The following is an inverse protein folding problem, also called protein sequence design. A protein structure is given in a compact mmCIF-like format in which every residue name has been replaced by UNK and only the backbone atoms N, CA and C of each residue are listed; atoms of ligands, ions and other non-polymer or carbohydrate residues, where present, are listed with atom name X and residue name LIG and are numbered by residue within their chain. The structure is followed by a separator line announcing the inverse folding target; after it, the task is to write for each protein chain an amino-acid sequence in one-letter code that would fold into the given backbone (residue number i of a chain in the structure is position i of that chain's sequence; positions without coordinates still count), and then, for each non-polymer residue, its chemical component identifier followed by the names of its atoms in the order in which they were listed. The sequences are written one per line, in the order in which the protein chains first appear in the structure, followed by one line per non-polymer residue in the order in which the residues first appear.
data_IF_604050293838
#
_entry.id   IF_604050293838
#
_cell.length_a   1.000
_cell.length_b   1.000
_cell.length_c   1.000
_cell.angle_alpha   90.00
_cell.angle_beta   90.00
_cell.angle_gamma   90.00
#
_symmetry.space_group_name_H-M   'P 1'
#
loop_
_entity.id
_entity.type
_entity.pdbx_description
1 polymer ?
#
# COMPACT_ATOMS: atom_id res chain seq x y z
N UNK A 1 -5.30 39.54 57.13
CA UNK A 1 -5.26 40.73 55.66
C UNK A 1 -5.08 40.14 54.59
N UNK A 2 -4.26 38.38 55.10
CA UNK A 2 -4.12 37.50 54.09
C UNK A 2 -4.67 36.31 53.11
N UNK A 3 -6.01 36.05 53.43
CA UNK A 3 -7.29 34.84 53.12
C UNK A 3 -7.65 35.47 51.77
N UNK A 4 -7.48 36.58 51.19
CA UNK A 4 -7.75 37.24 49.75
C UNK A 4 -6.90 36.88 48.91
N UNK A 5 -5.68 36.92 49.15
CA UNK A 5 -4.73 36.73 48.38
C UNK A 5 -4.68 35.46 47.83
N UNK A 6 -5.10 34.26 48.27
CA UNK A 6 -5.04 32.59 48.48
C UNK A 6 -6.13 32.42 47.17
N UNK A 7 -7.16 33.14 47.22
CA UNK A 7 -8.15 32.83 46.73
C UNK A 7 -8.31 33.14 45.51
N UNK A 8 -7.09 34.30 44.73
CA UNK A 8 -7.02 34.69 43.43
C UNK A 8 -5.81 33.99 42.77
N UNK A 9 -5.11 33.20 43.55
CA UNK A 9 -3.83 32.85 42.78
C UNK A 9 -4.15 31.59 42.58
N UNK A 10 -5.32 31.26 43.06
CA UNK A 10 -6.21 29.44 42.88
C UNK A 10 -6.95 29.38 42.03
N UNK A 11 -7.69 30.63 41.50
CA UNK A 11 -8.55 31.05 40.68
C UNK A 11 -7.77 31.39 38.93
N UNK A 12 -6.67 31.69 38.77
CA UNK A 12 -5.51 32.26 37.93
C UNK A 12 -5.24 30.55 37.14
N UNK A 13 -4.27 30.04 38.57
CA UNK A 13 -4.13 28.64 37.93
C UNK A 13 -5.26 27.44 37.25
N UNK A 14 -6.27 27.84 38.18
CA UNK A 14 -7.16 26.73 37.71
C UNK A 14 -8.41 27.69 36.06
N UNK A 15 -7.52 29.22 35.73
CA UNK A 15 -8.22 29.53 34.34
C UNK A 15 -7.12 29.13 33.12
N UNK A 16 -6.00 29.13 33.64
CA UNK A 16 -4.71 28.55 33.11
C UNK A 16 -5.10 27.15 32.65
N UNK A 17 -5.01 26.30 33.39
CA UNK A 17 -5.93 25.14 33.08
C UNK A 17 -6.44 24.79 32.17
N UNK A 18 -8.02 25.70 32.42
CA UNK A 18 -8.93 25.72 31.62
C UNK A 18 -8.61 26.02 30.03
N UNK A 19 -7.97 27.19 29.66
CA UNK A 19 -7.06 28.19 29.38
C UNK A 19 -6.09 26.99 28.26
N UNK A 20 -5.20 25.75 29.26
CA UNK A 20 -4.72 24.85 28.15
C UNK A 20 -5.38 23.21 27.67
N UNK A 21 -6.70 23.10 28.65
CA UNK A 21 -7.69 22.36 28.15
C UNK A 21 -8.52 22.81 26.85
N UNK A 22 -9.15 23.80 27.04
CA UNK A 22 -9.60 24.12 25.75
C UNK A 22 -8.76 24.42 24.52
N UNK A 23 -6.96 24.99 24.53
CA UNK A 23 -6.39 24.73 23.63
C UNK A 23 -5.95 23.43 23.16
N UNK A 24 -6.08 22.65 24.06
CA UNK A 24 -5.20 20.58 23.75
C UNK A 24 -6.33 20.29 22.90
N UNK A 25 -8.03 20.30 23.13
CA UNK A 25 -9.14 19.87 22.58
C UNK A 25 -8.89 20.67 21.38
N UNK A 26 -9.13 21.91 21.22
CA UNK A 26 -9.00 22.17 19.71
C UNK A 26 -7.82 21.80 19.09
N UNK A 27 -7.14 21.32 18.97
CA UNK A 27 -6.00 21.21 18.24
C UNK A 27 -5.83 20.20 17.89
N UNK A 28 -6.66 18.93 18.73
CA UNK A 28 -7.20 17.48 18.91
C UNK A 28 -8.12 17.76 18.01
N UNK A 29 -9.40 18.23 18.12
CA UNK A 29 -10.02 18.38 16.69
C UNK A 29 -9.52 18.89 14.98
N UNK A 30 -8.33 19.73 15.48
CA UNK A 30 -8.16 20.06 13.95
C UNK A 30 -7.09 18.67 13.13
N UNK A 31 -6.62 18.01 14.53
CA UNK A 31 -5.67 17.04 13.95
C UNK A 31 -6.54 15.96 13.35
N UNK A 32 -7.48 15.88 13.94
CA UNK A 32 -8.36 14.92 13.44
C UNK A 32 -9.37 15.35 12.15
N UNK A 33 -9.76 15.92 12.22
CA UNK A 33 -10.51 16.74 10.60
C UNK A 33 -9.46 16.38 9.66
N UNK A 34 -8.00 17.11 9.83
CA UNK A 34 -6.74 17.05 8.53
C UNK A 34 -6.67 15.33 8.47
N UNK A 35 -6.77 14.09 9.49
CA UNK A 35 -6.42 12.85 9.56
C UNK A 35 -7.37 12.43 8.44
N UNK A 36 -8.75 12.95 8.57
CA UNK A 36 -9.93 12.22 7.93
C UNK A 36 -9.46 12.52 6.64
N UNK A 37 -9.51 13.99 5.97
CA UNK A 37 -9.78 14.68 4.40
C UNK A 37 -7.99 13.58 3.71
N UNK A 38 -7.09 13.06 4.76
CA UNK A 38 -6.13 12.32 4.07
C UNK A 38 -6.23 10.81 4.57
N UNK A 39 -7.35 10.48 4.69
CA UNK A 39 -7.63 9.09 5.17
C UNK A 39 -7.61 8.22 4.01
N UNK A 40 -8.27 8.60 3.01
CA UNK A 40 -8.50 8.15 1.79
C UNK A 40 -7.29 7.80 0.51
N UNK A 41 -6.46 8.80 1.02
CA UNK A 41 -4.98 9.35 0.16
C UNK A 41 -4.36 7.94 1.22
N UNK A 42 -4.31 8.06 2.31
CA UNK A 42 -3.55 6.95 2.94
C UNK A 42 -3.88 5.69 2.39
N UNK A 43 -4.76 5.31 2.77
CA UNK A 43 -5.36 4.15 2.00
C UNK A 43 -4.91 4.07 0.56
N UNK A 44 -4.86 4.66 -0.27
CA UNK A 44 -5.04 4.38 -1.48
C UNK A 44 -2.73 4.42 -1.50
N UNK A 45 -2.13 5.12 -1.04
CA UNK A 45 -0.86 5.11 -1.43
C UNK A 45 -0.54 3.83 -0.15
N UNK A 46 -1.31 3.30 0.44
CA UNK A 46 -0.85 1.37 1.25
C UNK A 46 -1.12 0.48 0.39
N UNK A 47 -2.79 0.69 -0.60
CA UNK A 47 -2.34 -0.11 -1.25
C UNK A 47 -1.43 -0.22 -2.47
N UNK A 48 -0.90 0.62 -3.01
CA UNK A 48 0.11 0.86 -3.80
C UNK A 48 1.23 0.52 -3.50
N UNK A 49 1.84 0.74 -2.54
CA UNK A 49 2.88 0.38 -1.72
C UNK A 49 3.05 -1.22 -1.37
N UNK A 50 1.89 -1.46 -1.31
CA UNK A 50 1.93 -3.55 -1.28
C UNK A 50 2.38 -4.08 -2.29
N UNK A 51 1.13 -3.38 -3.41
CA UNK A 51 1.13 -4.02 -4.63
C UNK A 51 2.64 -3.87 -5.34
N UNK A 52 3.21 -2.76 -4.92
CA UNK A 52 4.76 -2.34 -5.57
C UNK A 52 5.84 -3.24 -4.92
N UNK A 53 5.76 -3.59 -3.54
CA UNK A 53 6.46 -4.35 -2.84
C UNK A 53 6.34 -5.40 -2.71
N UNK A 54 5.19 -6.31 -2.93
CA UNK A 54 4.89 -7.65 -3.30
C UNK A 54 5.61 -7.70 -4.77
N UNK A 55 5.20 -6.67 -6.13
CA UNK A 55 5.64 -6.52 -7.23
C UNK A 55 7.35 -6.79 -7.09
N UNK A 56 8.24 -6.16 -6.36
CA UNK A 56 9.32 -6.29 -5.95
C UNK A 56 10.19 -7.30 -5.65
N UNK A 57 9.32 -8.02 -4.69
CA UNK A 57 9.37 -9.22 -3.88
C UNK A 57 9.72 -10.02 -5.09
N UNK A 58 8.43 -10.35 -5.75
CA UNK A 58 8.24 -11.62 -6.71
C UNK A 58 9.28 -11.21 -7.86
N UNK A 59 10.05 -10.35 -7.74
CA UNK A 59 10.61 -10.27 -8.87
C UNK A 59 12.30 -11.00 -8.57
N UNK A 60 12.64 -11.04 -7.04
CA UNK A 60 13.73 -11.60 -6.47
C UNK A 60 13.79 -13.10 -6.35
N UNK A 61 12.19 -13.67 -6.44
CA UNK A 61 12.15 -15.32 -6.64
C UNK A 61 12.40 -15.85 -7.73
N UNK A 62 13.09 -17.10 -7.53
CA UNK A 62 12.85 -17.96 -8.37
C UNK A 62 11.53 -19.09 -8.35
N UNK A 63 11.04 -18.58 -10.04
CA UNK A 63 9.88 -19.21 -10.46
C UNK A 63 10.03 -20.68 -11.59
N UNK A 64 9.11 -21.39 -11.43
CA UNK A 64 9.00 -22.10 -12.53
C UNK A 64 8.91 -21.51 -13.97
N UNK A 65 9.15 -22.40 -15.10
CA UNK A 65 8.86 -22.31 -16.16
C UNK A 65 7.17 -21.47 -16.49
N UNK A 66 7.78 -20.32 -16.71
CA UNK A 66 6.29 -19.50 -17.44
C UNK A 66 5.51 -20.18 -18.32
N UNK A 67 4.12 -20.28 -17.36
CA UNK A 67 3.42 -20.62 -17.66
C UNK A 67 1.92 -19.62 -18.33
N UNK A 68 1.00 -20.30 -19.68
CA UNK A 68 0.01 -19.10 -20.22
C UNK A 68 -0.92 -19.32 -18.65
N UNK A 69 -1.31 -19.99 -17.05
CA UNK A 69 -1.46 -19.73 -15.91
C UNK A 69 -0.68 -18.79 -15.49
N UNK A 70 -2.12 -17.56 -14.69
CA UNK A 70 -0.79 -17.44 -13.31
C UNK A 70 -0.18 -18.43 -11.84
N UNK A 71 0.97 -18.16 -12.04
CA UNK A 71 1.86 -18.83 -10.99
C UNK A 71 2.08 -17.90 -9.94
N UNK A 72 1.35 -17.73 -8.78
CA UNK A 72 1.24 -16.92 -7.31
C UNK A 72 1.89 -17.39 -6.32
N UNK A 73 2.43 -16.79 -5.88
CA UNK A 73 3.39 -17.28 -4.38
C UNK A 73 2.23 -16.16 -3.26
N UNK A 74 2.79 -16.55 -1.88
CA UNK A 74 1.76 -15.31 -0.72
C UNK A 74 3.53 -15.53 0.31
N UNK A 75 3.56 -14.36 0.78
CA UNK A 75 4.50 -14.25 2.16
C UNK A 75 3.81 -13.82 3.29
N UNK A 76 3.99 -14.64 4.20
CA UNK A 76 3.03 -14.42 5.25
C UNK A 76 3.40 -12.97 6.29
N UNK A 77 4.68 -12.54 6.41
CA UNK A 77 4.99 -11.23 7.15
C UNK A 77 4.37 -9.96 5.23
N UNK A 78 3.59 -9.22 5.96
CA UNK A 78 2.81 -8.30 5.49
C UNK A 78 2.11 -8.32 4.05
N UNK A 79 1.83 -9.67 4.20
CA UNK A 79 0.45 -10.62 3.13
C UNK A 79 0.86 -10.03 1.42
N UNK A 80 2.07 -10.13 1.61
CA UNK A 80 2.13 -9.83 -0.03
C UNK A 80 2.02 -10.88 -0.71
N UNK A 81 1.34 -10.63 -1.93
CA UNK A 81 1.75 -11.62 -2.92
C UNK A 81 1.86 -11.11 -4.55
N UNK A 82 3.02 -12.09 -4.76
CA UNK A 82 3.37 -12.11 -6.11
C UNK A 82 3.25 -13.04 -7.20
N UNK A 83 2.60 -12.84 -8.15
CA UNK A 83 2.06 -13.82 -9.43
C UNK A 83 3.59 -13.78 -10.52
N UNK A 84 3.45 -14.64 -11.59
CA UNK A 84 4.06 -14.57 -12.78
C UNK A 84 3.61 -15.86 -13.72
N UNK A 85 3.20 -15.00 -14.79
CA UNK A 85 2.95 -15.67 -16.22
C UNK A 85 3.76 -15.41 -17.26
N UNK A 86 3.58 -16.07 -18.58
CA UNK A 86 4.11 -15.96 -19.59
C UNK A 86 3.38 -14.65 -20.05
N UNK A 87 3.69 -13.73 -21.02
CA UNK A 87 2.88 -12.65 -21.58
C UNK A 87 2.70 -12.89 -23.20
N UNK A 88 1.66 -12.36 -23.78
CA UNK A 88 1.48 -13.15 -24.81
C UNK A 88 2.69 -12.92 -26.09
N UNK A 89 3.73 -11.78 -25.98
CA UNK A 89 5.09 -11.52 -26.42
C UNK A 89 6.03 -12.79 -26.05
N UNK A 90 6.30 -13.38 -27.19
CA UNK A 90 7.18 -14.65 -27.40
C UNK A 90 8.54 -13.85 -26.37
N UNK A 91 9.10 -14.84 -25.30
CA UNK A 91 10.43 -14.37 -24.28
C UNK A 91 10.05 -13.57 -23.52
N UNK A 92 8.99 -13.22 -23.11
CA UNK A 92 8.44 -11.80 -22.04
C UNK A 92 7.57 -12.68 -21.19
N UNK A 93 7.82 -12.39 -19.99
CA UNK A 93 7.12 -13.17 -18.75
C UNK A 93 6.50 -11.44 -18.22
N UNK A 94 5.57 -11.55 -17.45
CA UNK A 94 4.59 -10.73 -16.86
C UNK A 94 4.68 -11.12 -15.83
N UNK A 95 5.16 -9.96 -14.55
CA UNK A 95 5.10 -10.29 -13.14
C UNK A 95 4.13 -9.14 -12.76
N UNK A 96 3.28 -9.83 -11.58
CA UNK A 96 2.45 -8.89 -11.10
C UNK A 96 2.50 -8.96 -9.53
N UNK A 97 2.30 -7.70 -8.84
CA UNK A 97 2.01 -7.68 -7.44
C UNK A 97 0.59 -7.12 -7.10
N UNK A 98 0.05 -7.56 -5.93
CA UNK A 98 -1.61 -7.28 -5.62
C UNK A 98 -0.98 -6.63 -4.12
N UNK A 99 -2.10 -5.69 -4.50
CA UNK A 99 -2.28 -4.80 -2.94
C UNK A 99 -3.69 -4.46 -2.99
N UNK A 100 -3.84 -4.09 -1.39
CA UNK A 100 -5.14 -4.48 -1.10
C UNK A 100 -5.99 -2.87 -0.81
N UNK A 101 -6.56 -2.34 -1.82
CA UNK A 101 -7.75 -1.22 -1.47
C UNK A 101 -8.71 -1.31 -0.25
N UNK A 102 -9.06 -0.25 0.13
CA UNK A 102 -9.73 -0.02 1.26
C UNK A 102 -11.45 -0.74 1.50
N UNK A 103 -11.74 -0.34 -0.02
CA UNK A 103 -13.25 -1.45 -0.32
C UNK A 103 -12.68 -3.00 -0.62
N UNK A 104 -12.13 -3.26 -0.06
CA UNK A 104 -11.30 -4.36 -0.55
C UNK A 104 -11.08 -5.01 -1.83
N UNK A 105 -11.20 -3.95 -3.15
CA UNK A 105 -10.76 -4.50 -4.20
C UNK A 105 -9.15 -5.08 -4.27
N UNK A 106 -8.74 -5.67 -5.26
CA UNK A 106 -7.54 -5.59 -5.40
C UNK A 106 -6.61 -4.71 -6.41
N UNK A 107 -5.41 -4.42 -6.10
CA UNK A 107 -5.32 -3.57 -6.96
C UNK A 107 -3.84 -3.90 -7.38
N UNK A 108 -3.47 -3.99 -8.50
CA UNK A 108 -2.64 -4.53 -9.19
C UNK A 108 -1.57 -4.22 -10.11
N UNK A 109 0.04 -3.90 -9.91
CA UNK A 109 1.23 -3.26 -10.72
C UNK A 109 1.55 -4.81 -11.24
N UNK A 110 1.97 -4.05 -13.01
CA UNK A 110 2.30 -5.57 -13.55
C UNK A 110 3.66 -4.95 -13.66
N UNK A 111 4.65 -5.80 -14.30
CA UNK A 111 6.44 -5.69 -14.85
C UNK A 111 6.60 -6.62 -15.61
N UNK A 112 6.82 -6.28 -16.98
CA UNK A 112 7.46 -7.03 -18.47
C UNK A 112 8.96 -7.44 -17.37
N UNK A 113 9.04 -8.63 -17.78
CA UNK A 113 10.69 -9.38 -17.64
C UNK A 113 10.66 -10.46 -18.55
N UNK A 114 11.93 -10.46 -18.65
CA UNK A 114 12.52 -11.83 -19.35
C UNK A 114 13.22 -12.74 -18.21
N UNK A 115 12.55 -14.37 -19.23
CA UNK A 115 13.75 -15.65 -18.47
C UNK A 115 14.63 -14.99 -18.02
N UNK A 116 15.51 -14.87 -16.71
CA UNK A 116 16.90 -14.19 -16.42
C UNK A 116 16.99 -16.13 -15.18
N UNK A 117 18.55 -15.88 -15.33
CA UNK A 117 19.28 -16.94 -14.79
C UNK A 117 18.73 -18.05 -13.82
N UNK A 118 18.76 -18.99 -13.52
CA UNK A 118 18.33 -20.10 -13.11
C UNK A 118 16.63 -19.78 -12.44
N UNK A 119 16.04 -19.18 -13.04
CA UNK A 119 14.49 -18.91 -13.02
C UNK A 119 14.13 -17.67 -12.14
N UNK A 120 15.34 -16.97 -11.93
CA UNK A 120 15.28 -15.51 -11.72
C UNK A 120 14.74 -14.76 -12.96
N UNK A 121 13.65 -13.63 -13.24
CA UNK A 121 13.23 -13.05 -13.84
C UNK A 121 13.82 -11.11 -13.73
N UNK A 122 14.68 -11.42 -15.03
CA UNK A 122 15.14 -9.85 -15.50
C UNK A 122 14.47 -9.01 -15.83
N UNK A 123 14.24 -7.85 -15.18
CA UNK A 123 12.83 -6.68 -15.50
C UNK A 123 13.26 -6.15 -16.58
N UNK A 124 12.43 -5.62 -17.47
CA UNK A 124 12.84 -4.79 -18.68
C UNK A 124 12.43 -3.03 -17.96
N UNK A 125 13.52 -2.47 -18.18
CA UNK A 125 13.73 -1.49 -18.36
C UNK A 125 12.45 -0.54 -19.20
N UNK A 126 12.37 0.31 -18.32
CA UNK A 126 10.75 1.00 -18.83
C UNK A 126 9.21 -0.28 -19.33
N UNK A 127 9.65 -1.70 -18.29
CA UNK A 127 8.76 -2.58 -18.29
C UNK A 127 7.34 -2.77 -17.18
N UNK A 128 7.64 -1.24 -16.37
CA UNK A 128 6.77 -1.46 -15.33
C UNK A 128 5.45 -0.72 -15.77
N UNK A 129 4.19 -1.41 -15.35
CA UNK A 129 3.18 -0.76 -15.58
C UNK A 129 2.01 -1.11 -14.81
N UNK A 130 1.08 -0.11 -14.61
CA UNK A 130 -0.37 0.00 -13.54
C UNK A 130 -1.69 -0.05 -14.30
N UNK A 131 -1.63 -0.53 -15.60
CA UNK A 131 -2.62 -1.24 -16.32
C UNK A 131 -1.97 -2.24 -17.02
N UNK A 132 -3.11 -3.29 -17.94
CA UNK A 132 -2.76 -4.95 -18.20
C UNK A 132 -2.34 -4.91 -19.25
N UNK A 133 -0.95 -5.10 -19.86
CA UNK A 133 -0.01 -4.96 -20.73
C UNK A 133 -0.35 -5.66 -21.95
N UNK A 134 -1.75 -6.73 -21.49
CA UNK A 134 -1.99 -7.94 -22.29
C UNK A 134 -3.45 -7.31 -23.23
N UNK A 135 -3.56 -7.58 -24.62
CA UNK A 135 -4.70 -7.57 -25.64
C UNK A 135 -5.06 -8.72 -25.77
N UNK A 136 -6.55 -9.64 -25.08
CA UNK A 136 -7.55 -8.69 -24.21
C UNK A 136 -7.31 -8.31 -22.65
N UNK A 137 -7.73 -7.25 -22.08
CA UNK A 137 -7.28 -6.51 -20.86
C UNK A 137 -7.66 -8.14 -19.55
N UNK A 138 -8.54 -9.30 -19.71
CA UNK A 138 -9.40 -10.53 -19.19
C UNK A 138 -7.72 -11.27 -19.11
N UNK A 139 -6.74 -11.31 -19.59
CA UNK A 139 -5.55 -12.40 -19.87
C UNK A 139 -5.03 -11.32 -18.62
N UNK A 140 -5.12 -10.75 -18.37
CA UNK A 140 -4.77 -10.24 -17.04
C UNK A 140 -5.14 -10.19 -15.46
N UNK A 141 -6.69 -10.79 -15.81
CA UNK A 141 -7.94 -11.04 -14.95
C UNK A 141 -7.67 -12.50 -14.14
N UNK A 142 -6.53 -13.25 -13.65
CA UNK A 142 -6.80 -14.30 -13.57
C UNK A 142 -6.45 -14.65 -12.48
N UNK A 143 -7.63 -15.48 -11.65
CA UNK A 143 -7.02 -15.71 -10.21
C UNK A 143 -7.16 -14.99 -8.77
N UNK A 144 -8.11 -13.96 -9.02
CA UNK A 144 -8.67 -13.79 -7.57
C UNK A 144 -8.38 -14.32 -6.92
N UNK A 145 -7.32 -15.22 -5.99
CA UNK A 145 -7.26 -16.32 -5.18
C UNK A 145 -8.61 -16.05 -4.31
N UNK A 146 -8.96 -17.11 -4.00
CA UNK A 146 -10.49 -17.81 -2.73
C UNK A 146 -10.29 -16.83 -1.81
#
# INVERSE_FOLDING_TARGET
MNRQWGNATLLTLMGLMLLGLMGMTALHRQLDEAVRLTGETRQHLLAWNQAASALTWAATLRWPPAQTAWQCRSFHPGGLRGCMKAAARPEVILLRGEGRRADGSPLFLYQLATPGLNGHPARLAGGWLDFCPEKPPHNCEGEAGP
#
